data_IF_303535927349
#
_entry.id   IF_303535927349
#
_cell.length_a   1.000
_cell.length_b   1.000
_cell.length_c   1.000
_cell.angle_alpha   90.00
_cell.angle_beta   90.00
_cell.angle_gamma   90.00
#
_symmetry.space_group_name_H-M   'P 1'
#
loop_
_entity.id
_entity.type
_entity.pdbx_description
1 polymer ?
#
# COMPACT_ATOMS: atom_id res chain seq x y z
N UNK A 1 7.12 -4.96 9.24
CA UNK A 1 6.32 -3.25 9.03
C UNK A 1 6.74 -2.50 10.37
N UNK A 2 7.75 -2.76 11.56
CA UNK A 2 7.95 -1.90 12.60
C UNK A 2 8.31 -0.75 12.01
N UNK A 3 9.58 -0.55 11.08
CA UNK A 3 10.11 1.07 10.87
C UNK A 3 9.15 1.64 10.20
N UNK A 4 7.81 1.57 9.19
CA UNK A 4 6.97 2.25 8.74
C UNK A 4 6.19 2.96 9.69
N UNK A 5 5.55 1.60 10.47
CA UNK A 5 4.98 1.69 11.77
C UNK A 5 5.17 2.85 12.74
N UNK A 6 6.48 2.60 13.58
CA UNK A 6 6.96 4.02 14.19
C UNK A 6 7.35 5.34 13.26
N UNK A 7 7.02 5.37 11.79
CA UNK A 7 7.09 7.11 11.85
C UNK A 7 5.64 7.30 10.77
N UNK A 8 4.62 6.23 11.27
CA UNK A 8 3.62 6.42 10.48
C UNK A 8 3.28 6.55 9.24
N UNK A 9 4.02 5.90 8.24
CA UNK A 9 3.74 5.55 7.08
C UNK A 9 3.21 4.53 6.51
N UNK A 10 2.57 4.37 5.81
CA UNK A 10 2.19 3.22 4.81
C UNK A 10 3.04 2.85 4.01
N UNK A 11 3.37 1.49 3.95
CA UNK A 11 4.71 0.94 3.39
C UNK A 11 3.62 0.26 2.04
N UNK A 12 4.79 0.68 0.69
CA UNK A 12 4.64 0.61 -0.47
C UNK A 12 5.56 -0.58 -1.47
N UNK A 13 5.28 -1.91 -1.51
CA UNK A 13 6.18 -2.79 -1.69
C UNK A 13 5.93 -3.61 -2.84
N UNK A 14 6.79 -4.07 -3.88
CA UNK A 14 6.28 -5.52 -5.03
C UNK A 14 6.19 -6.88 -4.71
N UNK A 15 6.29 -6.92 -2.83
CA UNK A 15 6.50 -8.20 -2.48
C UNK A 15 5.51 -8.31 -1.45
N UNK A 16 4.32 -8.73 -2.13
CA UNK A 16 3.35 -8.86 -1.18
C UNK A 16 3.13 -10.42 -0.45
N UNK A 17 4.41 -11.14 -1.33
CA UNK A 17 4.14 -12.57 -0.33
C UNK A 17 4.86 -12.68 0.99
N UNK A 18 6.32 -11.96 0.76
CA UNK A 18 7.00 -11.74 2.31
C UNK A 18 6.02 -10.76 3.13
N UNK A 19 5.11 -9.94 2.74
CA UNK A 19 4.87 -8.84 3.90
C UNK A 19 3.36 -9.19 3.99
N UNK A 20 2.37 -10.34 3.33
CA UNK A 20 1.10 -11.00 3.70
C UNK A 20 1.61 -11.09 5.00
N UNK A 21 2.63 -12.24 5.67
CA UNK A 21 2.30 -12.57 7.07
C UNK A 21 2.64 -11.43 7.80
N UNK A 22 3.39 -10.71 7.42
CA UNK A 22 3.51 -9.20 8.40
C UNK A 22 2.27 -8.65 8.99
N UNK A 23 1.42 -8.29 7.66
CA UNK A 23 0.20 -8.10 7.93
C UNK A 23 -0.73 -8.89 9.06
N UNK A 24 -0.68 -10.46 8.66
CA UNK A 24 -1.51 -10.66 9.29
C UNK A 24 -1.32 -10.88 10.96
N UNK A 25 0.46 -10.39 11.37
CA UNK A 25 0.86 -11.01 12.71
C UNK A 25 0.18 -9.56 13.48
N UNK A 26 0.41 -8.23 12.86
CA UNK A 26 -0.32 -6.96 12.95
C UNK A 26 -2.11 -6.59 12.96
N UNK A 27 -2.55 -7.25 12.62
CA UNK A 27 -3.73 -7.85 12.77
C UNK A 27 -4.27 -9.00 13.59
N UNK A 28 -3.72 -10.01 14.17
CA UNK A 28 -3.56 -11.22 15.04
C UNK A 28 -3.31 -10.52 16.39
N UNK A 29 -2.20 -9.65 16.50
CA UNK A 29 -1.93 -8.88 17.68
C UNK A 29 -2.62 -7.78 18.28
N UNK A 30 -3.13 -7.64 17.37
CA UNK A 30 -4.02 -5.77 17.37
C UNK A 30 -3.21 -4.94 17.76
N UNK A 31 -1.90 -4.75 16.92
CA UNK A 31 -1.36 -3.65 16.68
C UNK A 31 -1.26 -2.90 14.96
N UNK A 32 -1.49 -1.30 15.67
CA UNK A 32 -2.09 -0.50 14.26
C UNK A 32 -0.63 -0.59 13.22
N UNK A 33 -0.61 -0.05 12.10
CA UNK A 33 0.23 0.58 11.50
C UNK A 33 -0.50 1.50 10.02
N UNK A 34 -0.03 1.74 9.79
CA UNK A 34 -0.01 2.94 8.64
C UNK A 34 -0.77 2.21 7.38
N UNK A 35 -0.81 0.99 7.30
CA UNK A 35 -1.40 0.08 5.92
C UNK A 35 -0.33 -0.23 5.06
N UNK A 36 -0.59 -1.46 4.15
CA UNK A 36 0.27 -2.08 3.39
C UNK A 36 -0.27 -1.85 1.83
N UNK A 37 0.47 -1.15 0.72
CA UNK A 37 -0.02 -1.35 -0.71
C UNK A 37 0.80 -1.93 -0.78
N UNK A 38 0.39 -2.86 -2.05
CA UNK A 38 1.12 -4.02 -2.74
C UNK A 38 1.42 -3.66 -4.33
N UNK A 39 2.19 -3.57 -5.22
CA UNK A 39 1.95 -3.57 -6.81
C UNK A 39 2.82 -4.65 -7.68
N UNK A 40 2.23 -4.67 -8.46
CA UNK A 40 3.44 -5.33 -9.30
C UNK A 40 4.59 -4.43 -9.72
N UNK A 41 5.22 -5.34 -10.23
CA UNK A 41 6.89 -4.59 -10.93
C UNK A 41 6.47 -3.55 -11.75
N UNK A 42 6.27 -2.17 -11.83
CA UNK A 42 5.69 -1.24 -12.97
C UNK A 42 6.81 -0.66 -13.41
N UNK A 43 6.69 -0.33 -14.53
CA UNK A 43 7.40 0.89 -15.28
C UNK A 43 7.33 2.29 -14.36
N UNK A 44 8.73 3.04 -14.14
CA UNK A 44 8.57 4.20 -12.84
C UNK A 44 7.15 5.10 -13.35
N UNK A 45 7.14 5.43 -15.09
CA UNK A 45 5.94 6.46 -15.07
C UNK A 45 4.62 5.84 -14.86
N UNK A 46 4.42 4.60 -15.18
CA UNK A 46 3.28 3.98 -14.50
C UNK A 46 2.69 3.62 -12.85
N UNK A 47 3.95 3.39 -12.24
CA UNK A 47 3.67 3.25 -10.92
C UNK A 47 3.66 4.44 -10.32
N UNK A 48 4.00 5.59 -10.62
CA UNK A 48 3.79 7.30 -10.19
C UNK A 48 2.40 7.49 -10.53
N UNK A 49 1.93 7.44 -11.64
CA UNK A 49 0.25 7.71 -12.15
C UNK A 49 -0.44 6.64 -10.98
N UNK A 50 -0.71 5.32 -10.71
CA UNK A 50 -0.67 4.56 -9.65
C UNK A 50 -1.30 5.36 -8.36
N UNK A 51 -0.05 5.65 -8.23
CA UNK A 51 0.21 5.99 -6.63
C UNK A 51 -0.59 7.62 -6.40
N UNK A 52 -0.30 8.32 -7.48
CA UNK A 52 -1.02 9.84 -7.77
C UNK A 52 -2.33 9.60 -7.33
N UNK A 53 -2.82 8.38 -8.65
CA UNK A 53 -4.55 8.11 -8.56
C UNK A 53 -5.04 7.79 -7.17
N UNK A 54 -4.26 7.35 -6.75
CA UNK A 54 -4.47 5.92 -4.91
C UNK A 54 -4.33 7.20 -4.31
N UNK A 55 -3.37 8.26 -3.92
CA UNK A 55 -3.15 9.59 -3.17
C UNK A 55 -4.49 10.56 -3.54
N UNK A 56 -5.15 10.14 -4.21
CA UNK A 56 -6.23 11.05 -4.63
C UNK A 56 -7.41 10.60 -3.86
N UNK A 57 -7.33 9.27 -3.90
CA UNK A 57 -8.58 8.49 -3.67
C UNK A 57 -8.67 7.75 -2.09
N UNK A 58 -8.15 7.74 -1.61
CA UNK A 58 -7.48 7.22 -0.11
C UNK A 58 -6.97 8.06 0.73
N UNK A 59 -7.78 8.60 1.65
CA UNK A 59 -7.53 9.03 3.14
C UNK A 59 -6.70 8.31 3.75
N UNK A 60 -5.85 8.88 4.73
CA UNK A 60 -4.57 8.41 5.65
C UNK A 60 -5.64 7.36 6.95
N UNK A 61 -6.60 7.70 6.86
CA UNK A 61 -7.57 7.60 8.16
C UNK A 61 -8.17 5.90 7.59
N UNK A 62 -8.96 5.60 6.14
CA UNK A 62 -8.92 4.87 5.35
C UNK A 62 -8.08 3.86 4.98
N UNK A 63 -6.37 4.19 5.28
CA UNK A 63 -5.65 3.30 5.19
C UNK A 63 -5.18 2.48 6.23
N UNK A 64 -5.08 3.07 7.06
CA UNK A 64 -5.14 3.12 8.55
C UNK A 64 -5.21 0.89 8.68
N UNK A 65 -4.40 0.42 9.34
CA UNK A 65 -4.74 -1.17 9.60
C UNK A 65 -5.53 -2.04 8.01
N UNK A 66 -4.81 -1.33 7.10
CA UNK A 66 -5.49 -1.78 5.39
C UNK A 66 -4.54 -2.21 4.72
N UNK A 67 -4.88 -2.97 3.92
CA UNK A 67 -4.38 -3.70 2.68
C UNK A 67 -4.93 -3.15 1.19
N UNK A 68 -4.04 -2.90 0.35
CA UNK A 68 -4.88 -2.73 -0.84
C UNK A 68 -4.06 -2.44 -1.77
N UNK A 69 -4.39 -3.00 -3.31
CA UNK A 69 -3.42 -3.49 -4.54
C UNK A 69 -3.86 -2.14 -5.24
N UNK A 70 -2.27 -1.24 -5.62
CA UNK A 70 -2.15 -0.30 -6.29
C UNK A 70 -2.76 -0.27 -7.94
N UNK A 71 -3.05 -1.84 -8.32
CA UNK A 71 -3.80 -1.90 -9.34
C UNK A 71 -4.94 -1.67 -9.95
N UNK A 72 -5.78 -1.53 -8.21
CA UNK A 72 -7.49 -1.01 -8.30
C UNK A 72 -7.38 0.31 -9.07
N UNK A 73 -6.19 1.43 -8.95
CA UNK A 73 -6.00 2.67 -9.11
C UNK A 73 -5.71 2.59 -10.46
N UNK A 74 -5.40 1.99 -11.51
CA UNK A 74 -4.46 1.67 -12.92
C UNK A 74 -5.46 2.68 -13.61
N UNK A 75 -4.87 3.67 -14.32
CA UNK A 75 -5.73 4.70 -15.10
C UNK A 75 -5.27 4.04 -16.06
N UNK A 76 -6.49 3.86 -17.12
CA UNK A 76 -6.31 3.49 -18.57
C UNK A 76 -5.37 4.30 -19.00
N UNK A 77 -4.23 4.01 -19.71
CA UNK A 77 -3.31 4.77 -20.58
C UNK A 77 -4.42 5.44 -21.27
N UNK A 78 -4.01 6.87 -21.63
CA UNK A 78 -4.99 7.81 -22.22
C UNK A 78 -4.32 7.39 -24.25
N UNK A 79 -5.06 7.37 -24.91
CA UNK A 79 -4.62 6.93 -26.16
C UNK A 79 -4.13 8.18 -26.71
#
# INVERSE_FOLDING_TARGET
MAFAAAQGRALLTCNARDFAPLFEDYWFTDQDHSGVIVSEQLEFGELLRHVTAFLEAITADEMRNNWKNLAEFATKPKP
#
